data_IF_521730722090
#
_entry.id   IF_521730722090
#
_cell.length_a   1.000
_cell.length_b   1.000
_cell.length_c   1.000
_cell.angle_alpha   90.00
_cell.angle_beta   90.00
_cell.angle_gamma   90.00
#
_symmetry.space_group_name_H-M   'P 1'
#
loop_
_entity.id
_entity.type
_entity.pdbx_description
1 polymer ?
#
# COMPACT_ATOMS: atom_id res chain seq x y z
N UNK A 1 4.26 -27.89 -3.13
CA UNK A 1 4.31 -26.53 -4.38
C UNK A 1 4.90 -25.20 -4.02
N UNK A 2 6.15 -24.63 -4.59
CA UNK A 2 6.58 -23.22 -5.00
C UNK A 2 5.39 -22.36 -5.05
N UNK A 3 5.74 -21.25 -4.40
CA UNK A 3 4.86 -19.97 -4.47
C UNK A 3 5.37 -18.98 -5.79
N UNK A 4 6.70 -19.78 -6.08
CA UNK A 4 7.30 -19.28 -7.31
C UNK A 4 6.79 -19.56 -8.98
N UNK A 5 6.78 -21.14 -8.61
CA UNK A 5 6.16 -21.73 -9.65
C UNK A 5 4.47 -21.76 -10.11
N UNK A 6 3.39 -20.94 -9.06
CA UNK A 6 1.86 -20.37 -9.80
C UNK A 6 2.09 -18.92 -10.08
N UNK A 7 2.96 -18.33 -9.69
CA UNK A 7 2.97 -16.79 -10.13
C UNK A 7 3.83 -16.57 -11.51
N UNK A 8 4.35 -17.45 -12.12
CA UNK A 8 5.21 -17.64 -13.88
C UNK A 8 4.02 -18.80 -14.70
N UNK A 9 3.08 -19.11 -13.94
CA UNK A 9 1.97 -20.10 -14.39
C UNK A 9 0.71 -19.17 -15.10
N UNK A 10 0.78 -18.01 -14.78
CA UNK A 10 -0.58 -17.12 -14.70
C UNK A 10 0.64 -15.56 -15.46
N UNK A 11 0.06 -15.99 -17.07
CA UNK A 11 0.76 -14.72 -18.01
C UNK A 11 -0.05 -13.69 -18.12
N UNK A 12 -1.13 -13.45 -17.80
CA UNK A 12 -2.06 -12.21 -17.57
C UNK A 12 -1.34 -10.83 -16.89
N UNK A 13 -1.01 -10.81 -15.60
CA UNK A 13 -0.59 -9.84 -15.01
C UNK A 13 1.39 -9.35 -15.80
N UNK A 14 1.54 -10.20 -16.15
CA UNK A 14 3.09 -9.72 -16.96
C UNK A 14 2.36 -8.71 -18.37
N UNK A 15 1.77 -9.00 -18.99
CA UNK A 15 0.72 -7.91 -19.58
C UNK A 15 0.80 -6.93 -18.89
N UNK A 16 0.15 -6.42 -18.15
CA UNK A 16 0.00 -5.02 -17.41
C UNK A 16 1.04 -4.64 -16.49
N UNK A 17 2.48 -5.53 -16.14
CA UNK A 17 3.37 -5.13 -15.88
C UNK A 17 4.07 -4.56 -16.95
N UNK A 18 4.27 -4.70 -18.50
CA UNK A 18 5.17 -4.27 -19.23
C UNK A 18 3.85 -2.99 -19.86
N UNK A 19 2.70 -2.86 -19.76
CA UNK A 19 1.66 -1.72 -19.81
C UNK A 19 2.19 -0.47 -18.54
N UNK A 20 2.50 -1.48 -17.67
CA UNK A 20 2.65 -0.31 -16.74
C UNK A 20 4.12 0.66 -17.17
N UNK A 21 5.33 -0.47 -16.89
CA UNK A 21 6.50 -0.34 -17.75
C UNK A 21 6.67 0.71 -18.87
N UNK A 22 5.82 0.97 -20.02
CA UNK A 22 6.17 1.50 -21.03
C UNK A 22 4.81 2.64 -20.95
N UNK A 23 4.48 3.22 -19.68
CA UNK A 23 3.90 3.99 -19.11
C UNK A 23 2.18 3.99 -20.09
N UNK A 24 2.21 2.83 -20.33
CA UNK A 24 0.70 3.05 -21.48
C UNK A 24 -0.68 3.35 -20.45
N UNK A 25 -0.38 2.98 -19.34
CA UNK A 25 -1.78 2.83 -18.73
C UNK A 25 -1.27 3.77 -17.03
N UNK A 26 -2.33 4.76 -16.33
CA UNK A 26 -2.04 5.33 -15.27
C UNK A 26 -2.03 4.46 -14.30
N UNK A 27 -1.27 4.62 -13.04
CA UNK A 27 -1.17 3.99 -11.56
C UNK A 27 -2.26 3.67 -11.39
N UNK A 28 -4.05 4.60 -11.24
CA UNK A 28 -5.21 4.32 -10.99
C UNK A 28 -5.33 3.21 -12.04
N UNK A 29 -5.23 2.91 -13.05
CA UNK A 29 -5.80 1.86 -14.03
C UNK A 29 -5.27 0.61 -13.89
N UNK A 30 -3.73 1.12 -13.75
CA UNK A 30 -3.08 -0.36 -13.30
C UNK A 30 -3.37 -1.10 -12.16
N UNK A 31 -4.03 0.02 -11.04
CA UNK A 31 -4.68 -0.42 -9.66
C UNK A 31 -5.81 -1.84 -9.86
N UNK A 32 -6.67 -1.00 -10.65
CA UNK A 32 -8.00 -1.53 -11.29
C UNK A 32 -8.10 -3.13 -11.92
N UNK A 33 -6.80 -2.99 -12.62
CA UNK A 33 -6.89 -4.22 -13.46
C UNK A 33 -5.67 -5.50 -12.41
N UNK A 34 -5.22 -4.78 -11.76
CA UNK A 34 -4.79 -5.63 -10.56
C UNK A 34 -5.80 -6.10 -9.50
N UNK A 35 -7.09 -5.45 -9.44
CA UNK A 35 -8.09 -5.82 -8.27
C UNK A 35 -9.27 -6.93 -9.23
N UNK A 36 -9.24 -6.99 -10.74
CA UNK A 36 -9.54 -7.24 -11.13
C UNK A 36 -8.78 -8.79 -11.12
N UNK A 37 -7.72 -9.12 -11.43
CA UNK A 37 -7.08 -10.28 -11.66
C UNK A 37 -7.60 -10.79 -9.81
N UNK A 38 -7.21 -10.26 -9.30
CA UNK A 38 -7.44 -10.74 -7.97
C UNK A 38 -9.02 -10.92 -7.55
N UNK A 39 -9.75 -10.49 -8.32
CA UNK A 39 -11.22 -10.74 -7.87
C UNK A 39 -11.35 -12.43 -8.56
N UNK A 40 -10.62 -12.21 -9.76
CA UNK A 40 -10.94 -13.52 -10.64
C UNK A 40 -10.32 -14.37 -9.97
N UNK A 41 -9.69 -14.45 -8.60
CA UNK A 41 -8.50 -15.75 -7.72
C UNK A 41 -7.47 -16.09 -8.77
N UNK A 42 -6.72 -14.73 -9.86
CA UNK A 42 -5.71 -15.29 -10.54
C UNK A 42 -4.75 -14.87 -10.13
N UNK A 43 -4.50 -13.53 -8.75
CA UNK A 43 -3.42 -13.33 -7.95
C UNK A 43 -3.33 -13.92 -6.27
N UNK A 44 -3.15 -14.95 -6.07
CA UNK A 44 -3.62 -15.54 -5.04
C UNK A 44 -2.20 -15.04 -3.69
N UNK A 45 -2.46 -14.69 -2.90
CA UNK A 45 -1.70 -14.01 -2.07
C UNK A 45 -1.41 -13.09 -1.99
N UNK A 46 -1.43 -11.88 -3.48
CA UNK A 46 -0.95 -10.44 -3.89
C UNK A 46 -2.34 -9.70 -3.59
N UNK A 47 -1.90 -8.96 -2.35
CA UNK A 47 -3.42 -8.00 -2.50
C UNK A 47 -2.66 -6.86 -2.85
N UNK A 48 -3.62 -5.41 -1.99
CA UNK A 48 -3.46 -3.97 -2.64
C UNK A 48 -2.52 -3.67 -2.59
N UNK A 49 -1.51 -3.93 -1.06
CA UNK A 49 -0.41 -3.78 -0.60
C UNK A 49 0.83 -4.15 -1.72
N UNK A 50 0.57 -5.09 -2.14
CA UNK A 50 1.48 -5.82 -3.21
C UNK A 50 1.28 -5.09 -4.50
N UNK A 51 0.31 -5.24 -4.91
CA UNK A 51 -0.40 -4.04 -6.39
C UNK A 51 0.85 -2.64 -6.70
N UNK A 52 0.82 -2.08 -5.63
CA UNK A 52 1.44 -0.71 -5.56
C UNK A 52 2.37 -0.93 -5.13
N UNK A 53 3.62 -1.82 -5.37
CA UNK A 53 4.65 -1.98 -5.06
C UNK A 53 4.99 -2.39 -6.19
N UNK A 54 4.08 -3.15 -7.32
CA UNK A 54 4.65 -3.46 -8.52
C UNK A 54 4.32 -2.01 -9.12
N UNK A 55 3.41 -1.40 -9.06
CA UNK A 55 2.80 -0.05 -10.07
C UNK A 55 3.73 0.77 -9.75
N UNK A 56 4.64 0.84 -8.72
CA UNK A 56 5.99 1.82 -8.20
C UNK A 56 6.92 1.42 -8.98
N UNK A 57 8.01 0.16 -8.58
CA UNK A 57 8.57 -0.02 -9.21
C UNK A 57 8.57 -0.25 -10.32
N UNK A 58 7.49 -0.63 -11.16
CA UNK A 58 7.60 -0.64 -12.91
C UNK A 58 6.93 0.60 -13.05
N UNK A 59 6.66 1.68 -12.82
CA UNK A 59 6.19 3.11 -13.78
C UNK A 59 7.42 3.62 -14.08
N UNK A 60 7.50 4.38 -15.02
CA UNK A 60 8.59 5.09 -15.54
C UNK A 60 9.00 6.07 -14.91
N UNK A 61 10.21 6.24 -14.40
CA UNK A 61 10.85 7.82 -13.54
C UNK A 61 11.02 9.01 -14.83
N UNK A 62 10.67 9.89 -14.55
CA UNK A 62 10.52 11.17 -15.34
C UNK A 62 9.79 11.56 -16.77
N UNK A 63 8.45 10.25 -16.41
CA UNK A 63 7.74 11.07 -17.75
C UNK A 63 6.60 12.07 -17.06
N UNK A 64 5.87 11.89 -18.71
CA UNK A 64 4.83 13.14 -18.13
C UNK A 64 3.39 12.54 -17.33
N UNK A 65 3.45 11.24 -16.91
CA UNK A 65 3.04 10.74 -15.92
C UNK A 65 3.70 11.18 -13.96
N UNK A 66 2.04 11.52 -13.72
CA UNK A 66 3.04 11.22 -11.98
C UNK A 66 3.12 9.99 -11.39
N UNK A 67 4.11 9.91 -10.52
CA UNK A 67 4.78 8.93 -9.85
C UNK A 67 3.95 8.31 -9.08
N UNK A 68 3.94 6.77 -8.95
CA UNK A 68 3.22 5.79 -8.34
C UNK A 68 3.71 6.10 -6.76
N UNK A 69 3.12 5.66 -5.80
CA UNK A 69 3.24 5.77 -4.63
C UNK A 69 3.12 4.03 -3.95
N UNK A 70 3.80 3.90 -3.04
CA UNK A 70 3.57 2.32 -2.12
C UNK A 70 2.53 2.61 -0.39
N UNK A 71 1.14 2.34 -1.11
CA UNK A 71 0.33 1.78 -0.39
C UNK A 71 0.28 0.61 0.70
N UNK A 72 1.08 1.03 1.79
CA UNK A 72 1.22 0.28 2.37
C UNK A 72 0.53 0.26 4.11
N UNK A 73 0.46 -1.00 5.11
CA UNK A 73 -0.11 -0.21 6.68
C UNK A 73 0.36 1.13 7.26
N UNK A 74 1.39 1.17 6.91
CA UNK A 74 2.52 2.51 7.51
C UNK A 74 1.89 3.82 6.80
N UNK A 75 2.31 3.64 5.17
CA UNK A 75 1.73 4.84 4.73
C UNK A 75 0.28 5.09 4.16
N UNK A 76 -1.04 4.14 4.37
CA UNK A 76 -2.45 4.49 4.20
C UNK A 76 -2.92 4.99 5.65
N UNK A 77 -2.51 4.37 6.75
CA UNK A 77 -2.10 4.93 7.95
C UNK A 77 -1.88 6.68 8.25
N UNK A 78 -0.81 6.76 7.80
CA UNK A 78 -0.22 7.91 7.76
C UNK A 78 -0.89 9.02 6.64
N UNK A 79 -1.53 8.48 5.86
CA UNK A 79 -2.68 9.63 4.71
C UNK A 79 -3.79 9.65 5.44
N UNK A 80 -4.28 8.95 6.49
CA UNK A 80 -5.74 9.07 6.72
C UNK A 80 -5.75 9.84 8.28
N UNK A 81 -4.52 9.45 8.66
CA UNK A 81 -4.15 10.49 10.09
C UNK A 81 -3.92 11.94 9.46
N UNK A 82 -3.24 11.97 8.48
CA UNK A 82 -3.13 13.52 7.83
C UNK A 82 -3.94 14.02 7.54
N UNK A 83 -4.49 13.65 7.09
CA UNK A 83 -6.00 13.79 6.09
C UNK A 83 -7.27 14.31 7.26
N UNK A 84 -7.14 13.54 8.17
CA UNK A 84 -8.65 13.85 9.04
C UNK A 84 -9.21 12.63 8.91
N UNK A 85 -9.30 11.95 7.98
CA UNK A 85 -10.26 11.35 6.66
C UNK A 85 -9.91 10.12 6.59
N UNK A 86 -11.01 9.26 6.05
CA UNK A 86 -10.10 7.56 5.64
C UNK A 86 -10.05 7.77 4.10
N UNK A 87 -9.20 8.11 3.26
CA UNK A 87 -8.51 8.36 2.05
C UNK A 87 -8.49 6.69 1.89
N UNK A 88 -7.81 6.10 2.45
CA UNK A 88 -7.84 4.39 2.43
C UNK A 88 -8.58 3.79 3.30
N UNK A 89 -8.84 2.50 2.63
CA UNK A 89 -9.58 1.85 3.98
C UNK A 89 -8.33 0.90 4.42
N UNK A 90 -8.58 0.67 6.10
CA UNK A 90 -7.87 -0.14 6.44
C UNK A 90 -8.94 -0.89 7.27
N UNK A 91 -8.17 -2.15 7.34
CA UNK A 91 -8.85 -3.51 7.71
C UNK A 91 -8.08 -3.47 9.22
N UNK A 92 -8.84 -3.93 10.42
CA UNK A 92 -8.39 -4.13 11.89
C UNK A 92 -8.02 -5.43 11.98
N UNK A 93 -7.20 -5.80 12.38
CA UNK A 93 -6.69 -7.45 12.68
C UNK A 93 -6.12 -7.48 13.80
N UNK A 94 -7.30 -7.76 14.78
CA UNK A 94 -7.09 -8.21 16.48
C UNK A 94 -6.06 -9.76 16.56
N UNK A 95 -5.16 -10.02 17.21
CA UNK A 95 -4.98 -11.37 17.17
C UNK A 95 -4.86 -11.58 18.76
N UNK A 96 -5.00 -12.69 18.93
CA UNK A 96 -5.35 -12.92 20.76
C UNK A 96 -3.82 -13.86 20.69
N UNK A 97 -2.43 -13.52 21.00
CA UNK A 97 -1.50 -14.81 21.02
C UNK A 97 -1.55 -15.34 22.72
N UNK A 98 -1.51 -16.51 23.05
CA UNK A 98 -1.70 -17.29 24.20
C UNK A 98 0.00 -17.50 24.27
N UNK A 99 0.28 -17.45 25.65
CA UNK A 99 2.05 -17.51 25.84
C UNK A 99 1.61 -18.85 27.27
N UNK A 100 3.17 -19.72 27.04
CA UNK A 100 3.19 -20.71 27.94
C UNK A 100 2.46 -20.66 29.31
N UNK A 101 2.79 -19.80 29.58
CA UNK A 101 2.41 -19.53 31.28
C UNK A 101 0.98 -19.02 31.25
N UNK A 102 -0.14 -19.59 30.07
CA UNK A 102 -1.27 -19.43 30.42
C UNK A 102 -1.49 -17.95 30.08
N UNK A 103 -1.03 -16.82 30.27
CA UNK A 103 -1.17 -15.36 29.68
C UNK A 103 -1.35 -15.28 28.35
N UNK A 104 -2.64 -13.85 28.22
CA UNK A 104 -2.30 -13.52 26.68
C UNK A 104 -2.08 -12.07 26.21
N UNK A 105 -1.39 -11.78 24.94
CA UNK A 105 -1.29 -10.93 24.69
C UNK A 105 -2.29 -10.52 23.29
N UNK A 106 -2.72 -9.17 23.46
CA UNK A 106 -3.88 -8.99 22.50
C UNK A 106 -3.17 -7.82 21.69
N UNK A 107 -2.74 -8.18 20.16
CA UNK A 107 -2.17 -7.45 19.77
C UNK A 107 -3.30 -7.08 17.87
N UNK A 108 -2.93 -5.82 17.98
CA UNK A 108 -4.27 -5.54 16.96
C UNK A 108 -2.94 -4.61 15.87
N UNK A 109 -3.48 -5.28 14.60
CA UNK A 109 -2.64 -4.80 13.82
C UNK A 109 -3.54 -3.80 12.82
N UNK A 110 -3.45 -2.98 11.03
CA UNK A 110 -3.84 -2.21 10.33
C UNK A 110 -3.55 -2.96 9.33
N UNK A 111 -4.17 -3.48 8.42
CA UNK A 111 -3.97 -4.11 6.61
C UNK A 111 -4.89 -2.89 5.66
N UNK A 112 -3.96 -2.77 4.95
CA UNK A 112 -4.41 -2.43 3.61
C UNK A 112 -5.49 -2.93 3.13
N UNK A 113 -7.53 -2.57 3.12
CA UNK A 113 -7.98 -3.35 3.11
C UNK A 113 -8.52 -4.14 1.04
N UNK A 114 -8.76 -4.96 0.81
CA UNK A 114 -8.96 -5.54 -0.02
C UNK A 114 -10.35 -4.30 -1.00
N UNK A 115 -11.07 -3.93 -0.23
CA UNK A 115 -12.04 -2.85 -0.65
C UNK A 115 -11.51 -1.11 -0.86
N UNK A 116 -10.29 -1.24 -1.13
CA UNK A 116 -9.22 -0.56 -1.65
C UNK A 116 -10.19 -0.22 -3.57
N UNK A 117 -10.26 0.66 -3.86
CA UNK A 117 -10.77 0.91 -5.59
C UNK A 117 -9.48 1.66 -5.79
N UNK A 118 -9.31 1.64 -6.90
CA UNK A 118 -8.66 2.78 -7.50
C UNK A 118 -8.81 4.19 -7.84
N UNK A 119 -9.63 4.56 -7.47
CA UNK A 119 -10.10 5.61 -6.68
C UNK A 119 -9.25 6.37 -5.49
N UNK A 120 -9.02 4.99 -4.26
CA UNK A 120 -9.23 5.21 -3.13
C UNK A 120 -7.20 5.52 -3.03
N UNK A 121 -7.00 4.55 -4.03
CA UNK A 121 -5.62 4.54 -4.59
C UNK A 121 -5.38 5.55 -5.26
N UNK A 122 -5.63 6.50 -6.14
CA UNK A 122 -5.50 7.73 -6.31
C UNK A 122 -5.73 8.81 -5.77
N UNK A 123 -6.78 8.98 -4.70
CA UNK A 123 -6.61 9.75 -3.98
C UNK A 123 -5.42 9.39 -2.81
N UNK A 124 -5.37 8.50 -2.46
CA UNK A 124 -3.93 8.14 -1.69
C UNK A 124 -2.56 8.88 -2.59
N UNK A 125 -2.67 8.30 -3.85
CA UNK A 125 -1.16 8.78 -4.13
C UNK A 125 -0.90 10.44 -4.69
N UNK A 126 -2.27 11.40 -4.67
CA UNK A 126 -2.67 12.76 -4.45
C UNK A 126 -2.11 13.45 -3.12
N UNK A 127 -2.64 12.87 -2.30
CA UNK A 127 -1.96 13.13 -0.83
C UNK A 127 -0.76 13.03 -1.05
N UNK A 128 0.12 11.66 -1.25
CA UNK A 128 1.69 11.92 -1.18
C UNK A 128 2.52 12.95 -2.40
N UNK A 129 2.04 13.11 -3.53
CA UNK A 129 2.10 14.12 -4.46
C UNK A 129 2.25 15.65 -4.09
N UNK A 130 1.46 16.02 -2.69
CA UNK A 130 0.77 17.09 -2.06
C UNK A 130 2.19 17.06 -1.15
N UNK A 131 2.40 15.85 -0.19
CA UNK A 131 3.34 16.02 0.46
C UNK A 131 5.04 16.17 -0.29
N UNK A 132 5.41 15.61 -1.29
CA UNK A 132 6.27 15.96 -1.88
C UNK A 132 6.21 17.31 -2.41
N UNK A 133 5.39 17.67 -2.59
CA UNK A 133 5.62 19.60 -3.04
C UNK A 133 5.91 20.00 -2.13
N UNK A 134 4.85 20.04 -0.48
CA UNK A 134 5.27 21.01 0.19
C UNK A 134 6.58 20.69 1.28
N UNK A 135 7.16 19.48 1.00
CA UNK A 135 8.57 19.18 1.80
C UNK A 135 9.45 19.49 0.60
N UNK A 136 9.00 19.63 -0.59
CA UNK A 136 10.14 19.68 -2.28
C UNK A 136 11.08 18.71 -1.50
N UNK A 137 10.60 17.07 -1.38
CA UNK A 137 11.63 16.11 -1.06
C UNK A 137 11.13 15.21 -2.70
N UNK A 138 12.09 14.25 -3.01
CA UNK A 138 11.56 13.30 -3.70
C UNK A 138 10.58 12.40 -3.16
N UNK A 139 9.87 11.93 -4.17
CA UNK A 139 9.29 10.67 -3.72
C UNK A 139 9.51 9.50 -2.70
N UNK A 140 10.71 8.98 -3.14
CA UNK A 140 11.12 7.93 -2.62
C UNK A 140 11.39 8.64 -1.14
N UNK A 141 12.09 9.89 -0.69
CA UNK A 141 11.99 10.17 0.63
C UNK A 141 10.91 10.83 1.38
N UNK A 142 9.40 10.62 0.63
CA UNK A 142 8.26 10.49 1.21
C UNK A 142 8.21 9.40 1.37
N UNK A 143 8.27 8.39 0.49
CA UNK A 143 7.39 6.95 0.60
C UNK A 143 8.53 6.48 2.40
N UNK A 144 10.02 6.65 2.08
CA UNK A 144 10.67 6.24 3.25
C UNK A 144 10.02 7.00 4.30
N UNK A 145 9.93 8.39 4.48
CA UNK A 145 9.93 9.21 5.67
C UNK A 145 8.24 8.42 6.58
N UNK A 146 7.32 8.07 5.20
CA UNK A 146 6.07 7.83 6.19
C UNK A 146 6.26 6.31 6.21
N UNK A 147 6.92 5.51 5.73
CA UNK A 147 7.19 3.59 6.52
C UNK A 147 8.03 3.68 7.45
N UNK A 148 8.74 5.12 7.47
CA UNK A 148 9.73 5.21 8.87
C UNK A 148 11.29 4.35 8.61
N UNK A 149 11.38 5.00 7.41
CA UNK A 149 13.57 4.60 7.62
C UNK A 149 14.07 5.76 8.48
N UNK A 150 15.02 4.94 9.68
CA UNK A 150 15.81 5.55 10.59
C UNK A 150 15.11 5.12 11.97
N UNK A 151 15.68 4.93 13.08
CA UNK A 151 15.52 4.36 14.24
C UNK A 151 14.62 4.95 15.21
N UNK A 152 14.22 5.95 14.53
CA UNK A 152 12.83 7.04 14.97
C UNK A 152 11.25 5.87 14.95
N UNK A 153 11.47 5.01 16.22
CA UNK A 153 10.35 4.15 16.33
C UNK A 153 9.30 5.27 16.86
N UNK A 154 9.34 6.64 16.87
CA UNK A 154 8.47 7.52 17.47
C UNK A 154 7.36 7.65 16.78
N UNK A 155 7.62 7.41 14.98
CA UNK A 155 6.20 7.86 13.76
C UNK A 155 5.20 6.82 14.12
N UNK A 156 5.94 5.72 14.09
CA UNK A 156 4.75 4.40 13.84
C UNK A 156 4.22 4.04 15.51
N UNK A 157 4.92 4.84 16.57
CA UNK A 157 4.54 4.78 17.66
C UNK A 157 3.39 5.68 17.61
N UNK A 158 3.46 6.70 17.29
CA UNK A 158 2.61 8.07 17.34
C UNK A 158 1.01 7.58 16.57
N UNK A 159 1.82 6.66 15.34
CA UNK A 159 0.50 6.35 14.48
C UNK A 159 -0.23 5.20 15.66
N UNK A 160 0.44 3.94 15.92
CA UNK A 160 0.02 3.00 16.95
C UNK A 160 -1.16 3.79 18.37
N UNK A 161 -0.73 5.35 18.53
CA UNK A 161 -1.26 5.60 19.58
C UNK A 161 -2.60 6.24 18.95
N UNK A 162 -2.27 7.40 18.42
CA UNK A 162 -3.50 7.91 17.67
C UNK A 162 -4.26 7.34 16.70
N UNK A 163 -4.12 6.01 16.40
CA UNK A 163 -5.41 4.87 16.03
C UNK A 163 -6.16 4.38 16.96
N UNK A 164 -6.12 4.99 18.41
CA UNK A 164 -7.07 4.94 19.70
C UNK A 164 -7.92 5.19 19.57
N UNK A 165 -7.75 6.50 18.46
CA UNK A 165 -8.54 8.19 19.00
C UNK A 165 -9.97 7.86 18.05
N UNK A 166 -9.62 7.28 17.08
CA UNK A 166 -10.24 7.19 15.38
C UNK A 166 -11.11 6.35 15.22
N UNK A 167 -11.68 5.54 16.03
CA UNK A 167 -12.14 4.06 16.18
C UNK A 167 -13.41 4.29 16.83
#
# INVERSE_FOLDING_TARGET
MDNRNRLSADHDWLSFADNIRRGAISRAEAFHQFQDLRRDKRLKGMGPAFFTKLIYFLSPRGGAAPPAHILDQWTGSSVNLLSGSDVVRMDIVTTCLWKQDGSRTIDTAHNVSDHNTALHYEAFCIKMDALVSIFSRSVDEIDCALMSEGSDISWREYLKTSRVHLA
#
